data_IF_010055769195
#
_entry.id   IF_010055769195
#
_cell.length_a   1.000
_cell.length_b   1.000
_cell.length_c   1.000
_cell.angle_alpha   90.00
_cell.angle_beta   90.00
_cell.angle_gamma   90.00
#
_symmetry.space_group_name_H-M   'P 1'
#
loop_
_entity.id
_entity.type
_entity.pdbx_description
1 polymer ?
#
# COMPACT_ATOMS: atom_id res chain seq x y z
N UNK A 1 -13.80 21.45 -1.78
CA UNK A 1 -12.77 20.56 -2.15
C UNK A 1 -11.47 20.59 -0.45
N UNK A 2 -11.86 19.63 -0.12
CA UNK A 2 -10.85 19.55 1.03
C UNK A 2 -9.73 19.13 0.42
N UNK A 3 -8.48 19.90 0.93
CA UNK A 3 -7.09 19.80 0.08
C UNK A 3 -6.66 18.54 1.14
N UNK A 4 -6.35 17.59 -0.40
CA UNK A 4 -5.52 16.02 0.12
C UNK A 4 -4.02 16.31 1.20
N UNK A 5 -4.03 15.83 2.20
CA UNK A 5 -2.50 15.72 3.41
C UNK A 5 -1.77 14.91 2.26
N UNK A 6 -0.70 15.76 2.52
CA UNK A 6 0.39 15.02 1.38
C UNK A 6 1.10 14.01 1.98
N UNK A 7 0.87 13.30 3.09
CA UNK A 7 1.65 12.55 4.04
C UNK A 7 0.05 12.12 5.47
N UNK A 8 0.20 10.46 4.86
CA UNK A 8 -0.53 10.01 6.36
C UNK A 8 -0.01 9.08 6.87
N UNK A 9 0.28 8.56 8.32
CA UNK A 9 1.05 7.17 8.68
C UNK A 9 -0.41 6.52 9.77
N UNK A 10 -0.27 5.07 9.81
CA UNK A 10 -0.74 4.48 10.58
C UNK A 10 0.07 3.62 11.06
N UNK A 11 -0.33 2.95 12.02
CA UNK A 11 0.45 1.82 13.10
C UNK A 11 -0.22 1.07 13.47
N UNK A 12 0.47 -0.27 14.06
CA UNK A 12 0.02 -1.38 14.69
C UNK A 12 0.77 -2.20 15.16
N UNK A 13 0.66 -2.62 16.77
CA UNK A 13 1.28 -3.58 17.13
C UNK A 13 1.03 -5.21 16.22
N UNK A 14 2.11 -5.85 16.52
CA UNK A 14 1.62 -7.44 15.80
C UNK A 14 2.64 -8.60 16.41
N UNK A 15 1.86 -9.23 16.55
CA UNK A 15 2.79 -10.64 17.66
C UNK A 15 3.26 -11.69 16.64
N UNK A 16 4.19 -10.80 16.67
CA UNK A 16 5.21 -11.56 15.30
C UNK A 16 6.42 -10.88 14.70
N UNK A 17 7.53 -11.93 14.43
CA UNK A 17 8.80 -10.76 14.16
C UNK A 17 8.26 -10.25 13.46
N UNK A 18 9.59 -9.09 12.90
CA UNK A 18 9.59 -7.91 11.88
C UNK A 18 9.88 -9.05 10.65
N UNK A 19 10.62 -9.86 10.54
CA UNK A 19 11.07 -10.77 9.17
C UNK A 19 9.95 -11.79 8.47
N UNK A 20 8.93 -12.08 9.74
CA UNK A 20 7.53 -12.93 9.37
C UNK A 20 6.91 -11.72 8.59
N UNK A 21 6.70 -10.59 9.96
CA UNK A 21 5.90 -8.98 8.26
C UNK A 21 6.09 -9.01 7.65
N UNK A 22 7.35 -8.34 7.33
CA UNK A 22 8.13 -8.19 6.42
C UNK A 22 7.64 -9.23 5.17
N UNK A 23 8.08 -10.78 5.46
CA UNK A 23 7.52 -11.46 4.29
C UNK A 23 6.25 -11.96 4.02
N UNK A 24 5.40 -10.69 5.00
CA UNK A 24 3.84 -10.45 3.76
C UNK A 24 3.68 -9.60 3.36
N UNK A 25 4.37 -8.30 3.53
CA UNK A 25 4.00 -7.34 3.28
C UNK A 25 4.59 -6.79 1.60
N UNK A 26 5.98 -7.73 1.96
CA UNK A 26 6.83 -7.49 0.49
C UNK A 26 6.44 -8.45 -0.70
N UNK A 27 5.43 -9.98 -0.10
CA UNK A 27 4.54 -10.74 -1.05
C UNK A 27 3.85 -9.87 -1.60
N UNK A 28 3.63 -8.86 -3.01
CA UNK A 28 2.64 -8.10 -3.42
C UNK A 28 1.45 -9.43 -3.88
N UNK A 29 1.90 -10.30 -4.37
CA UNK A 29 1.13 -10.83 -4.79
C UNK A 29 -0.24 -11.59 -3.89
N UNK A 30 0.40 -11.44 -2.37
CA UNK A 30 -0.79 -11.61 -1.38
C UNK A 30 -1.32 -10.40 -1.30
N UNK A 31 -1.05 -8.85 -1.80
CA UNK A 31 -1.62 -7.74 -1.69
C UNK A 31 -3.08 -7.84 -1.71
N UNK A 32 -3.69 -8.40 -2.22
CA UNK A 32 -5.17 -8.27 -2.56
C UNK A 32 -6.11 -8.93 -1.20
N UNK A 33 -5.22 -10.05 -0.39
CA UNK A 33 -5.47 -10.26 0.52
C UNK A 33 -6.18 -9.45 1.82
N UNK A 34 -5.32 -8.50 1.40
CA UNK A 34 -5.43 -6.98 3.33
C UNK A 34 -5.63 -5.80 2.53
N UNK A 35 -5.41 -5.66 1.20
CA UNK A 35 -5.88 -4.19 0.86
C UNK A 35 -7.15 -4.01 0.29
N UNK A 36 -8.35 -3.10 1.13
CA UNK A 36 -9.09 -3.18 0.48
C UNK A 36 -9.61 -2.52 -1.24
N UNK A 37 -8.73 -1.89 -1.56
CA UNK A 37 -8.53 -1.37 -3.13
C UNK A 37 -8.10 -2.35 -3.91
N UNK A 38 -7.02 -2.96 -3.80
CA UNK A 38 -6.12 -4.13 -4.66
C UNK A 38 -6.88 -5.29 -4.51
N UNK A 39 -7.29 -5.98 -5.68
CA UNK A 39 -7.69 -6.85 -5.93
C UNK A 39 -6.70 -7.75 -6.06
N UNK A 40 -5.57 -7.80 -7.00
CA UNK A 40 -4.87 -8.69 -7.44
C UNK A 40 -3.60 -8.45 -7.56
N UNK A 41 -2.13 -8.36 -7.42
CA UNK A 41 -1.00 -7.96 -8.17
C UNK A 41 0.26 -9.36 -8.47
N UNK A 42 0.62 -8.79 -9.49
CA UNK A 42 1.88 -9.80 -9.87
C UNK A 42 2.82 -8.93 -9.93
N UNK A 43 4.28 -9.88 -10.32
CA UNK A 43 5.18 -9.17 -10.73
C UNK A 43 5.88 -9.27 -12.14
N UNK A 44 5.97 -8.20 -13.01
CA UNK A 44 6.28 -8.11 -14.53
C UNK A 44 7.56 -7.60 -14.66
N UNK A 45 7.66 -7.68 -16.01
CA UNK A 45 9.12 -7.66 -16.66
C UNK A 45 10.17 -8.36 -16.29
N UNK A 46 9.95 -9.60 -15.89
CA UNK A 46 10.97 -10.72 -15.42
C UNK A 46 11.19 -10.55 -14.05
N UNK A 47 10.73 -9.43 -13.01
CA UNK A 47 10.70 -9.62 -11.91
C UNK A 47 10.14 -10.57 -10.77
N UNK A 48 10.75 -11.26 -9.86
CA UNK A 48 10.29 -12.63 -9.11
C UNK A 48 10.36 -12.11 -7.48
N UNK A 49 10.43 -11.33 -7.16
CA UNK A 49 10.43 -10.91 -5.98
C UNK A 49 10.42 -9.57 -5.17
N UNK A 50 10.71 -8.87 -4.15
CA UNK A 50 10.78 -7.68 -3.95
C UNK A 50 12.38 -7.54 -3.98
N UNK A 51 12.66 -6.50 -4.81
CA UNK A 51 14.43 -6.00 -4.98
C UNK A 51 13.99 -4.55 -5.62
N UNK A 52 14.84 -3.77 -4.97
CA UNK A 52 14.83 -1.68 -5.57
C UNK A 52 14.81 -2.27 -7.24
N UNK A 53 14.03 -1.59 -7.99
CA UNK A 53 13.50 -1.38 -9.20
C UNK A 53 12.56 -3.06 -9.78
N UNK A 54 12.37 -3.09 -9.40
CA UNK A 54 11.48 -4.64 -9.84
C UNK A 54 9.75 -3.88 -9.71
N UNK A 55 9.21 -4.36 -10.73
CA UNK A 55 7.51 -3.67 -11.15
C UNK A 55 6.62 -4.73 -11.10
N UNK A 56 5.46 -4.60 -10.71
CA UNK A 56 4.78 -5.40 -10.90
C UNK A 56 3.47 -4.58 -10.76
N UNK A 57 2.54 -5.26 -12.04
CA UNK A 57 1.05 -5.04 -11.57
C UNK A 57 0.08 -4.92 -10.57
N UNK A 58 -0.77 -3.81 -10.22
CA UNK A 58 -1.73 -3.72 -9.47
C UNK A 58 -3.09 -3.73 -10.22
N UNK A 59 -3.73 -4.21 -9.63
CA UNK A 59 -5.98 -4.38 -10.37
C UNK A 59 -6.25 -3.45 -9.13
N UNK A 60 -6.79 -3.07 -9.12
CA UNK A 60 -7.46 -2.03 -8.19
C UNK A 60 -9.06 -1.56 -8.39
N UNK A 61 -9.83 -1.53 -7.44
CA UNK A 61 -11.05 -1.12 -7.35
C UNK A 61 -11.42 -0.23 -5.65
N UNK A 62 -12.29 0.91 -6.31
CA UNK A 62 -12.47 1.16 -5.29
C UNK A 62 -14.39 1.10 -4.88
N UNK A 63 -14.63 0.60 -3.33
CA UNK A 63 -16.26 0.14 -3.30
C UNK A 63 -17.08 0.78 -4.04
N UNK A 64 -17.18 2.01 -4.36
CA UNK A 64 -17.94 2.79 -5.73
C UNK A 64 -16.60 3.07 -7.05
N UNK A 65 -16.84 2.96 -8.39
CA UNK A 65 -16.44 2.68 -9.14
C UNK A 65 -15.47 1.84 -9.55
N UNK A 66 -14.76 2.50 -11.41
CA UNK A 66 -14.69 1.48 -12.33
C UNK A 66 -13.31 0.89 -11.30
N UNK A 67 -12.75 -0.27 -12.46
CA UNK A 67 -11.42 -1.25 -12.13
C UNK A 67 -10.16 -0.43 -12.75
N UNK A 68 -9.03 -0.07 -11.95
CA UNK A 68 -8.52 0.60 -12.45
C UNK A 68 -6.63 -0.04 -12.52
N UNK A 69 -5.65 0.12 -13.53
CA UNK A 69 -4.43 -0.55 -13.21
C UNK A 69 -3.52 -0.09 -13.31
N UNK A 70 -2.02 0.04 -12.29
CA UNK A 70 -0.82 0.97 -12.64
C UNK A 70 -0.12 -0.31 -12.52
N UNK A 71 1.44 0.14 -12.47
CA UNK A 71 2.54 -0.72 -12.88
C UNK A 71 3.70 -0.22 -11.51
N UNK A 72 3.30 -0.42 -10.19
CA UNK A 72 3.97 0.16 -9.29
C UNK A 72 5.52 -0.50 -9.61
N UNK A 73 6.50 -0.03 -8.95
CA UNK A 73 8.30 -0.21 -9.06
C UNK A 73 8.38 -0.41 -7.11
N UNK A 74 8.99 -0.79 -6.91
CA UNK A 74 9.76 -0.92 -5.66
C UNK A 74 10.78 -0.22 -5.67
N UNK A 75 10.81 0.47 -4.42
CA UNK A 75 12.11 1.54 -4.15
C UNK A 75 12.91 1.13 -3.02
N UNK A 76 12.27 0.22 -1.72
CA UNK A 76 13.07 0.02 -0.84
C UNK A 76 12.90 -1.22 -0.58
N UNK A 77 13.44 -2.23 -0.44
CA UNK A 77 13.46 -3.97 0.40
C UNK A 77 14.59 -3.90 1.11
N UNK A 78 14.30 -3.55 2.41
CA UNK A 78 15.10 -4.57 3.40
C UNK A 78 14.56 -5.10 4.00
N UNK A 79 14.77 -6.63 4.09
CA UNK A 79 14.28 -7.43 5.14
C UNK A 79 14.01 -7.14 6.78
N UNK A 80 12.27 -7.26 7.31
CA UNK A 80 12.61 -6.71 8.34
C UNK A 80 12.69 -5.69 8.97
N UNK A 81 13.04 -4.70 7.95
CA UNK A 81 12.97 -2.94 8.21
C UNK A 81 12.24 -2.27 7.26
N UNK A 82 12.07 -2.24 5.85
CA UNK A 82 11.27 -1.14 5.04
C UNK A 82 10.85 -1.93 3.88
N UNK A 83 9.31 -2.22 3.34
CA UNK A 83 9.04 -2.20 1.94
C UNK A 83 8.79 -1.31 1.36
N UNK A 84 8.88 -0.59 0.33
CA UNK A 84 8.27 0.58 -0.61
C UNK A 84 8.50 0.36 -1.74
N UNK A 85 7.44 0.81 -2.58
CA UNK A 85 7.21 0.99 -3.96
C UNK A 85 6.32 2.67 -4.28
N UNK A 86 6.79 2.93 -5.43
CA UNK A 86 6.49 4.29 -5.76
C UNK A 86 5.28 3.73 -6.99
N UNK A 87 4.36 4.42 -6.93
CA UNK A 87 3.03 4.18 -8.28
C UNK A 87 3.38 5.98 -8.88
N UNK A 88 3.53 5.71 -10.08
CA UNK A 88 3.75 6.96 -10.94
C UNK A 88 3.27 7.09 -12.42
N UNK A 89 2.85 8.33 -12.83
CA UNK A 89 2.21 7.88 -14.51
C UNK A 89 2.24 9.36 -14.97
N UNK A 90 1.75 9.45 -16.28
CA UNK A 90 0.93 10.70 -16.67
C UNK A 90 0.04 11.14 -16.61
N UNK A 91 -0.04 12.23 -15.57
CA UNK A 91 -0.97 13.14 -14.96
C UNK A 91 -1.63 12.40 -13.60
N UNK A 92 -1.54 11.56 -13.03
CA UNK A 92 -1.50 10.70 -11.90
C UNK A 92 -0.71 10.95 -10.93
N UNK A 93 0.61 11.17 -11.40
CA UNK A 93 1.80 12.02 -9.96
C UNK A 93 2.27 11.01 -9.70
N UNK A 94 2.99 11.03 -8.36
CA UNK A 94 3.80 10.12 -7.89
C UNK A 94 3.51 9.93 -6.00
N UNK A 95 3.70 8.70 -6.21
CA UNK A 95 3.00 8.71 -4.56
C UNK A 95 3.63 7.00 -4.20
N UNK A 96 4.53 7.38 -2.88
CA UNK A 96 5.51 6.53 -2.11
C UNK A 96 4.46 5.68 -1.36
N UNK A 97 4.38 4.46 -1.43
CA UNK A 97 3.80 3.64 -0.42
C UNK A 97 4.65 2.79 0.55
N UNK A 98 5.00 2.80 1.81
CA UNK A 98 5.64 2.74 2.62
C UNK A 98 5.64 1.38 3.87
N UNK A 99 5.82 0.53 4.06
CA UNK A 99 5.83 -0.62 5.02
C UNK A 99 7.11 -0.39 6.17
N UNK A 100 6.86 0.00 7.40
CA UNK A 100 8.42 0.17 8.51
C UNK A 100 7.72 -0.90 9.06
N UNK A 101 8.46 -1.85 10.09
CA UNK A 101 8.72 -2.43 10.69
C UNK A 101 9.85 -2.23 11.64
N UNK A 102 9.50 -2.17 12.96
CA UNK A 102 10.65 -2.13 13.87
C UNK A 102 10.27 -3.25 15.09
N UNK A 103 11.28 -3.95 16.12
CA UNK A 103 11.17 -4.64 16.94
C UNK A 103 10.49 -3.86 18.18
N UNK A 104 9.46 -4.62 18.64
CA UNK A 104 9.02 -4.23 19.95
C UNK A 104 8.43 -5.03 21.00
N UNK A 105 8.04 -4.71 22.44
CA UNK A 105 8.28 -5.80 23.39
C UNK A 105 6.76 -6.66 23.52
N UNK A 106 6.00 -6.61 21.95
CA UNK A 106 4.86 -7.85 21.78
C UNK A 106 5.41 -8.31 20.59
N UNK A 107 6.77 -8.16 19.70
CA UNK A 107 7.00 -8.73 18.69
C UNK A 107 7.46 -7.51 17.16
N UNK A 108 6.27 -7.05 16.60
CA UNK A 108 6.56 -6.15 16.03
C UNK A 108 5.92 -4.57 15.68
N UNK A 109 6.18 -3.85 16.06
CA UNK A 109 5.78 -2.02 15.24
C UNK A 109 5.56 -2.31 14.12
N UNK A 110 4.33 -1.72 13.12
CA UNK A 110 4.15 -2.30 11.76
C UNK A 110 3.60 -0.63 11.45
N UNK A 111 3.86 0.06 10.60
CA UNK A 111 3.23 1.74 10.15
C UNK A 111 3.26 1.28 8.73
N UNK A 112 2.32 1.61 8.51
CA UNK A 112 1.90 1.95 6.61
C UNK A 112 1.78 3.30 6.94
N UNK A 113 2.53 4.50 5.47
CA UNK A 113 2.08 5.57 4.97
C UNK A 113 2.53 5.59 3.63
N UNK A 114 1.87 7.10 3.15
CA UNK A 114 1.84 7.64 2.01
C UNK A 114 2.63 8.57 1.95
N UNK A 115 3.66 8.64 0.91
CA UNK A 115 3.49 10.22 0.56
C UNK A 115 3.26 10.64 -1.00
N UNK A 116 2.92 11.82 -0.93
CA UNK A 116 2.28 12.83 -2.39
C UNK A 116 3.48 12.93 -2.66
N UNK A 117 4.75 12.54 -3.86
CA UNK A 117 5.84 13.52 -4.18
C UNK A 117 5.40 14.25 -5.33
N UNK A 118 4.66 13.98 -6.00
CA UNK A 118 3.70 14.54 -6.99
C UNK A 118 2.47 14.51 -7.04
N UNK A 119 1.76 15.99 -6.89
CA UNK A 119 0.21 15.90 -7.26
C UNK A 119 -0.20 15.19 -8.17
N UNK A 120 -1.31 14.30 -8.40
CA UNK A 120 -2.09 14.41 -9.54
C UNK A 120 -2.15 15.73 -10.23
N UNK A 121 -2.75 15.63 -11.46
CA UNK A 121 -3.38 16.99 -12.44
C UNK A 121 -4.40 17.13 -12.13
N UNK A 122 -5.22 18.57 -11.70
CA UNK A 122 -6.21 18.77 -11.52
C UNK A 122 -7.56 17.87 -12.27
N UNK A 123 -7.20 18.30 -13.61
CA UNK A 123 -8.44 17.51 -14.51
C UNK A 123 -8.47 16.09 -14.17
N UNK A 124 -7.14 15.59 -13.54
CA UNK A 124 -7.51 14.18 -13.02
C UNK A 124 -8.00 13.40 -11.79
N UNK A 125 -7.64 14.46 -10.61
CA UNK A 125 -8.15 14.78 -9.67
C UNK A 125 -10.00 14.91 -9.73
N UNK A 126 -10.26 16.10 -10.35
CA UNK A 126 -11.78 16.32 -10.83
C UNK A 126 -12.48 14.95 -11.18
N UNK A 127 -11.67 14.17 -12.21
CA UNK A 127 -12.15 13.23 -12.71
C UNK A 127 -12.48 12.09 -11.57
N UNK A 128 -11.54 11.65 -11.01
CA UNK A 128 -11.42 10.60 -9.71
C UNK A 128 -12.34 10.63 -8.70
N UNK A 129 -12.43 11.75 -8.25
CA UNK A 129 -13.51 11.96 -7.44
C UNK A 129 -15.08 12.21 -7.94
N UNK A 130 -15.21 12.56 -9.08
CA UNK A 130 -16.49 12.42 -9.98
C UNK A 130 -16.86 10.77 -9.94
N UNK A 131 -16.38 10.01 -10.44
CA UNK A 131 -16.27 8.74 -10.36
C UNK A 131 -15.92 7.50 -9.45
N UNK A 132 -15.46 8.04 -8.55
CA UNK A 132 -15.52 6.64 -6.92
C UNK A 132 -16.38 7.78 -6.20
N UNK A 133 -16.78 8.76 -6.23
CA UNK A 133 -18.08 9.87 -5.20
C UNK A 133 -17.71 9.25 -4.07
N UNK A 134 -15.92 9.41 -4.11
CA UNK A 134 -15.33 9.77 -2.26
C UNK A 134 -14.95 11.07 -2.19
N UNK A 135 -15.52 11.82 -1.15
CA UNK A 135 -15.72 13.58 -0.65
C UNK A 135 -14.33 13.84 -0.17
N UNK A 136 -13.89 12.33 0.63
CA UNK A 136 -12.41 12.94 1.44
C UNK A 136 -11.77 11.53 1.57
N UNK A 137 -10.78 11.81 0.65
CA UNK A 137 -9.88 10.81 0.10
C UNK A 137 -8.96 10.64 1.11
N UNK A 138 -8.80 11.46 1.95
CA UNK A 138 -7.58 11.71 3.34
C UNK A 138 -8.23 10.43 3.88
N UNK A 139 -9.13 10.64 4.60
CA UNK A 139 -10.21 10.08 5.71
C UNK A 139 -10.21 7.96 4.80
N UNK A 140 -10.36 7.90 3.85
CA UNK A 140 -11.12 6.98 3.00
C UNK A 140 -9.68 6.13 3.20
N UNK A 141 -8.70 6.96 2.80
CA UNK A 141 -6.66 6.46 2.59
C UNK A 141 -6.94 5.67 4.40
N UNK A 142 -6.84 6.86 4.79
CA UNK A 142 -6.53 6.10 6.15
C UNK A 142 -7.89 5.14 7.11
N UNK A 143 -8.44 5.28 6.98
CA UNK A 143 -9.70 3.41 6.79
C UNK A 143 -9.04 2.88 6.04
N UNK A 144 -8.59 2.48 5.20
CA UNK A 144 -8.51 1.76 4.34
C UNK A 144 -6.85 0.85 4.66
N UNK A 145 -5.60 1.88 5.12
CA UNK A 145 -4.67 1.87 5.76
C UNK A 145 -4.86 0.96 7.21
N UNK A 146 -5.66 1.33 7.66
CA UNK A 146 -6.10 0.79 9.23
C UNK A 146 -6.29 -0.72 8.87
N UNK A 147 -7.69 -1.14 8.04
CA UNK A 147 -8.26 -2.43 7.80
C UNK A 147 -7.40 -3.11 7.01
N UNK A 148 -5.93 -2.47 6.10
CA UNK A 148 -5.12 -3.59 5.87
C UNK A 148 -4.28 -3.83 6.61
N UNK A 149 -3.39 -2.92 7.49
CA UNK A 149 -2.72 -3.43 8.93
C UNK A 149 -3.61 -4.07 9.84
N UNK A 150 -4.57 -4.69 10.15
CA UNK A 150 -5.53 -5.31 10.73
C UNK A 150 -5.32 -6.95 10.07
N UNK A 151 -6.08 -7.07 8.84
CA UNK A 151 -5.25 -8.14 8.29
C UNK A 151 -4.26 -8.17 7.97
N UNK A 152 -2.93 -8.00 8.05
CA UNK A 152 -2.03 -7.92 7.87
C UNK A 152 -1.63 -8.72 9.53
N UNK A 153 -2.12 -7.98 10.42
CA UNK A 153 -2.04 -8.67 11.74
C UNK A 153 -2.42 -9.70 11.84
N UNK A 154 -3.45 -10.14 11.45
CA UNK A 154 -4.21 -11.14 11.69
C UNK A 154 -3.77 -12.56 11.02
N UNK A 155 -3.02 -12.19 9.58
CA UNK A 155 -2.25 -13.18 9.24
C UNK A 155 -1.18 -13.58 9.97
N UNK A 156 -0.21 -12.54 10.42
CA UNK A 156 0.93 -13.18 10.85
C UNK A 156 1.12 -13.26 12.35
N UNK A 157 -0.31 -13.38 12.84
CA UNK A 157 -0.52 -13.91 14.57
C UNK A 157 -1.04 -15.26 14.15
N UNK A 158 -1.73 -15.67 12.92
CA UNK A 158 -2.28 -16.69 12.73
C UNK A 158 -1.37 -17.72 12.45
N UNK A 159 -1.29 -19.02 13.49
CA UNK A 159 -0.26 -20.38 13.02
C UNK A 159 -0.46 -21.13 11.74
N UNK A 160 0.66 -21.15 11.22
CA UNK A 160 0.78 -21.86 10.14
C UNK A 160 0.30 -23.10 10.14
N UNK A 161 -0.56 -23.60 9.92
CA UNK A 161 -1.54 -25.00 9.74
C UNK A 161 -1.22 -25.80 8.53
#
# INVERSE_FOLDING_TARGET
MKERAQTDTVGIEVAATPETVYALVSDITQMGRWSPECRECHWIDGATGPTPGARFKAVNRAEKGPSWSNKPQVVVADPGHEFAFSRKGPGIGEVIWRYRMSASSTGTRLEESYEIVKPPAKAVMWLTEKLTRIDDRTADLNGSMNATLERIRQAAETPAG
#
